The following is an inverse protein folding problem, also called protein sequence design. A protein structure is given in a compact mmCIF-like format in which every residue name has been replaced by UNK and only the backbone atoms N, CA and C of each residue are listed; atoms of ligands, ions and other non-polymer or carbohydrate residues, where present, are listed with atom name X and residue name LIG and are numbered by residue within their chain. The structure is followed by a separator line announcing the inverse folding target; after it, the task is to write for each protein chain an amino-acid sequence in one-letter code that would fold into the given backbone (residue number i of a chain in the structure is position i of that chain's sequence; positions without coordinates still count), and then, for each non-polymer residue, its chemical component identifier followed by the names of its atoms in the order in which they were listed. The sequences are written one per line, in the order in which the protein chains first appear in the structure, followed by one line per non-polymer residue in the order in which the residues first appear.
data_IF_599763354263
#
_entry.id   IF_599763354263
#
_cell.length_a   1.000
_cell.length_b   1.000
_cell.length_c   1.000
_cell.angle_alpha   90.00
_cell.angle_beta   90.00
_cell.angle_gamma   90.00
#
_symmetry.space_group_name_H-M   'P 1'
#
loop_
_entity.id
_entity.type
_entity.pdbx_description
1 polymer ?
#
# COMPACT_ATOMS: atom_id res chain seq x y z
N UNK A 1 19.41 -12.52 8.97
CA UNK A 1 17.73 -11.83 8.50
C UNK A 1 16.78 -12.80 7.91
N UNK A 2 15.71 -12.75 8.81
CA UNK A 2 14.69 -13.13 8.47
C UNK A 2 13.74 -13.04 7.52
N UNK A 3 13.11 -13.68 6.18
CA UNK A 3 12.65 -12.73 5.26
C UNK A 3 11.40 -12.15 5.25
N UNK A 4 11.21 -12.42 6.70
CA UNK A 4 9.84 -11.55 7.69
C UNK A 4 10.24 -10.12 7.91
N UNK A 5 11.84 -9.93 8.40
CA UNK A 5 12.20 -8.20 8.50
C UNK A 5 12.48 -7.70 7.57
N UNK A 6 12.34 -8.21 6.30
CA UNK A 6 12.61 -7.45 5.04
C UNK A 6 10.75 -6.59 4.45
N UNK A 7 10.26 -7.24 4.80
CA UNK A 7 8.95 -7.32 4.48
C UNK A 7 7.99 -6.32 5.71
N UNK A 8 8.34 -6.78 7.01
CA UNK A 8 7.24 -5.68 8.00
C UNK A 8 8.14 -5.05 8.93
N UNK A 9 9.42 -4.76 8.66
CA UNK A 9 10.22 -4.58 9.80
C UNK A 9 10.43 -2.94 9.37
N UNK A 10 9.47 -1.76 9.98
CA UNK A 10 9.74 -0.45 9.52
C UNK A 10 11.14 0.61 9.57
N UNK A 11 11.83 0.87 8.46
CA UNK A 11 12.90 1.64 9.09
C UNK A 11 12.41 3.16 8.29
N UNK A 12 13.01 4.26 8.89
CA UNK A 12 12.41 5.86 8.16
C UNK A 12 13.09 5.63 6.68
N UNK A 13 14.02 4.83 5.79
CA UNK A 13 14.20 4.69 4.66
C UNK A 13 12.85 3.95 3.95
N UNK A 14 12.45 3.02 4.31
CA UNK A 14 11.65 2.07 3.68
C UNK A 14 10.56 3.01 4.36
N UNK A 15 10.04 3.47 4.99
CA UNK A 15 8.75 4.54 5.03
C UNK A 15 9.05 5.83 4.12
N UNK A 16 10.12 6.34 3.70
CA UNK A 16 10.06 7.31 3.10
C UNK A 16 9.49 6.69 1.72
N UNK A 17 10.24 5.41 1.44
CA UNK A 17 10.43 4.92 0.41
C UNK A 17 8.57 4.47 -0.18
N UNK A 18 7.82 4.37 0.65
CA UNK A 18 6.77 3.74 0.76
C UNK A 18 5.50 5.12 0.24
N UNK A 19 5.84 6.10 1.19
CA UNK A 19 5.36 7.46 0.69
C UNK A 19 5.47 7.89 -0.51
N UNK A 20 7.07 7.64 -1.35
CA UNK A 20 7.06 8.01 -3.14
C UNK A 20 6.22 7.36 -3.69
N UNK A 21 6.54 5.87 -3.19
CA UNK A 21 5.78 4.72 -4.19
C UNK A 21 4.68 5.09 -4.03
N UNK A 22 3.52 5.68 -2.86
CA UNK A 22 1.82 5.89 -2.38
C UNK A 22 1.86 7.05 -3.57
N UNK A 23 3.01 8.52 -3.67
CA UNK A 23 2.26 9.29 -4.71
C UNK A 23 2.52 9.29 -5.56
N UNK A 24 3.47 8.35 -6.15
CA UNK A 24 3.80 7.84 -7.48
C UNK A 24 2.71 6.69 -7.81
N UNK A 25 2.26 6.01 -6.97
CA UNK A 25 0.99 5.62 -7.55
C UNK A 25 -0.52 6.10 -7.55
N UNK A 26 -0.87 7.57 -6.69
CA UNK A 26 -2.02 8.31 -6.97
C UNK A 26 -1.88 9.03 -8.31
N UNK A 27 -0.54 9.32 -9.24
CA UNK A 27 -0.61 9.85 -9.65
C UNK A 27 -0.77 9.23 -10.90
N UNK A 28 -0.20 7.90 -10.88
CA UNK A 28 -0.40 7.17 -12.03
C UNK A 28 -1.83 6.44 -11.97
N UNK A 29 -2.57 6.22 -11.15
CA UNK A 29 -4.01 5.74 -10.70
C UNK A 29 -4.65 7.35 -11.93
N UNK A 30 -4.61 8.44 -11.54
CA UNK A 30 -5.01 9.45 -11.94
C UNK A 30 -4.70 9.68 -13.65
N UNK A 31 -3.53 9.11 -14.40
CA UNK A 31 -3.54 9.10 -15.39
C UNK A 31 -3.93 8.17 -16.07
N UNK A 32 -4.07 6.56 -15.79
CA UNK A 32 -4.77 5.85 -16.26
C UNK A 32 -6.33 6.07 -16.43
N UNK A 33 -6.68 6.50 -15.48
CA UNK A 33 -8.28 7.15 -15.15
C UNK A 33 -8.62 8.38 -16.29
N UNK A 34 -7.71 9.16 -16.51
CA UNK A 34 -7.80 9.93 -17.46
C UNK A 34 -7.82 9.89 -18.91
N UNK A 35 -6.97 8.78 -19.29
CA UNK A 35 -6.65 8.13 -20.32
C UNK A 35 -8.19 7.07 -21.02
N UNK A 36 -8.57 5.99 -19.84
CA UNK A 36 -9.48 5.39 -19.99
C UNK A 36 -10.57 5.72 -19.43
N UNK A 37 -11.22 6.33 -18.98
CA UNK A 37 -12.17 7.17 -18.43
C UNK A 37 -13.46 6.29 -18.95
N UNK A 38 -13.62 6.42 -20.61
CA UNK A 38 -14.47 5.79 -21.23
C UNK A 38 -14.73 4.58 -21.08
N UNK A 39 -13.79 3.27 -21.03
CA UNK A 39 -13.41 2.43 -20.56
C UNK A 39 -14.07 1.79 -19.73
N UNK A 40 -13.54 2.45 -18.54
CA UNK A 40 -14.00 2.38 -17.01
C UNK A 40 -15.67 2.82 -16.66
N UNK A 41 -16.23 3.93 -17.54
CA UNK A 41 -17.47 4.26 -17.70
C UNK A 41 -18.52 2.80 -18.15
N UNK A 42 -17.79 2.50 -18.97
CA UNK A 42 -18.27 1.17 -20.21
C UNK A 42 -18.81 0.27 -18.92
N UNK A 43 -17.94 -0.27 -17.85
CA UNK A 43 -18.24 -1.20 -17.17
C UNK A 43 -18.77 -0.88 -15.88
N UNK A 44 -19.49 -1.70 -15.44
CA UNK A 44 -20.27 -1.58 -14.19
C UNK A 44 -19.68 -1.67 -13.25
N UNK A 45 -19.75 -0.04 -12.72
CA UNK A 45 -18.77 -0.04 -11.32
C UNK A 45 -17.43 0.41 -11.98
N UNK A 46 -16.79 0.50 -13.04
CA UNK A 46 -15.54 1.04 -13.51
C UNK A 46 -14.05 -0.04 -12.50
N UNK A 47 -12.92 1.08 -12.51
CA UNK A 47 -12.02 0.47 -11.28
C UNK A 47 -12.31 0.39 -10.49
N UNK A 48 -13.16 1.65 -9.43
CA UNK A 48 -13.35 1.74 -8.33
C UNK A 48 -14.16 1.00 -7.07
N UNK A 49 -14.01 -0.32 -7.64
CA UNK A 49 -14.41 -1.48 -6.60
C UNK A 49 -13.06 -2.04 -6.05
N UNK A 50 -12.27 -2.42 -6.94
CA UNK A 50 -10.89 -3.04 -6.74
C UNK A 50 -9.96 -2.19 -5.94
N UNK A 51 -9.66 -0.36 -6.59
CA UNK A 51 -9.12 0.00 -5.77
C UNK A 51 -9.82 0.42 -3.98
N UNK A 52 -11.07 0.53 -4.30
CA UNK A 52 -11.91 0.42 -3.31
C UNK A 52 -11.28 -1.16 -1.85
N UNK A 53 -11.41 -1.64 -2.42
CA UNK A 53 -11.02 -2.92 -1.78
C UNK A 53 -9.93 -2.96 -1.23
N UNK A 54 -8.61 -2.44 -1.78
CA UNK A 54 -7.09 -2.72 -1.59
C UNK A 54 -7.09 -1.59 -0.62
N UNK A 55 -7.56 -0.17 -0.90
CA UNK A 55 -7.84 1.05 0.38
C UNK A 55 -8.08 0.74 1.51
N UNK A 56 -9.37 -0.20 1.38
CA UNK A 56 -9.59 -0.29 2.94
C UNK A 56 -9.48 -1.45 4.09
N UNK A 57 -9.34 -2.43 2.73
CA UNK A 57 -8.71 -3.66 3.44
C UNK A 57 -7.37 -4.10 3.83
N UNK A 58 -6.47 -3.83 2.37
CA UNK A 58 -5.31 -4.53 2.12
C UNK A 58 -4.27 -3.95 3.05
N UNK A 59 -4.19 -2.16 2.17
CA UNK A 59 -3.40 -1.57 3.06
C UNK A 59 -3.15 -1.18 4.36
N UNK A 60 -4.39 -1.18 5.50
CA UNK A 60 -4.77 -1.00 6.88
C UNK A 60 -4.33 -2.21 7.22
N UNK A 61 -4.51 -3.65 6.69
CA UNK A 61 -4.48 -4.49 7.17
C UNK A 61 -2.67 -4.93 7.40
N UNK A 62 -1.97 -4.48 6.08
CA UNK A 62 -0.45 -4.67 6.10
C UNK A 62 -0.39 -3.57 7.09
N UNK A 63 -0.74 -2.22 7.23
CA UNK A 63 0.11 -1.27 8.20
C UNK A 63 0.19 -1.46 9.78
N UNK A 64 -1.20 -2.49 9.73
CA UNK A 64 -0.96 -2.64 11.23
C UNK A 64 -0.22 -4.28 11.87
N UNK A 65 0.00 -4.99 11.27
CA UNK A 65 0.37 -6.02 10.49
C UNK A 65 2.05 -5.87 11.02
N UNK A 66 2.62 -4.87 10.28
CA UNK A 66 4.01 -4.02 9.79
C UNK A 66 4.23 -3.47 11.26
N UNK A 67 3.52 -2.85 12.39
CA UNK A 67 3.56 -1.65 12.96
C UNK A 67 3.94 -3.01 14.23
N UNK A 68 2.79 -4.18 14.82
CA UNK A 68 2.79 -5.07 15.43
C UNK A 68 4.31 -5.68 15.37
N UNK A 69 4.69 -6.28 14.36
CA UNK A 69 5.93 -6.77 13.68
C UNK A 69 7.12 -5.77 14.63
N UNK A 70 7.15 -4.47 14.07
CA UNK A 70 8.36 -3.85 14.33
C UNK A 70 8.49 -3.50 15.77
N UNK A 71 7.71 -3.71 16.64
CA UNK A 71 7.11 -3.32 17.95
C UNK A 71 7.81 -4.58 18.53
N UNK A 72 6.98 -5.55 18.49
CA UNK A 72 7.91 -6.83 19.10
C UNK A 72 9.55 -7.52 18.72
N UNK A 73 9.45 -7.16 17.48
CA UNK A 73 11.09 -7.09 17.03
C UNK A 73 11.81 -6.37 17.65
N UNK A 74 11.37 -4.90 17.92
CA UNK A 74 11.99 -4.16 19.17
C UNK A 74 12.06 -4.10 20.26
N UNK A 75 11.43 -5.20 20.74
CA UNK A 75 11.33 -5.64 22.38
C UNK A 75 12.20 -6.81 22.26
N UNK A 76 12.13 -7.73 21.78
CA UNK A 76 12.97 -8.67 21.62
C UNK A 76 14.75 -8.65 21.21
N UNK A 77 14.90 -7.16 21.11
CA UNK A 77 16.28 -6.96 20.80
C UNK A 77 16.85 -5.72 21.37
N UNK A 78 16.81 -6.09 22.89
CA UNK A 78 17.28 -4.75 23.45
C UNK A 78 18.65 -3.75 22.84
#
# INVERSE_FOLDING_TARGET
MNNFDKWFLLSWKKVAIIIIAWIASVILHNIVYAIFSDYFNATIGGDEPFFFLIAIFVIPTYLVVSIIYTIINKLKTP
#
